data_IF_122614459862
#
_entry.id   IF_122614459862
#
_cell.length_a   1.000
_cell.length_b   1.000
_cell.length_c   1.000
_cell.angle_alpha   90.00
_cell.angle_beta   90.00
_cell.angle_gamma   90.00
#
_symmetry.space_group_name_H-M   'P 1'
#
loop_
_entity.id
_entity.type
_entity.pdbx_description
1 polymer ?
#
# COMPACT_ATOMS: atom_id res chain seq x y z
N UNK A 1 17.66 -11.39 12.63
CA UNK A 1 16.57 -11.28 13.50
C UNK A 1 16.33 -10.61 15.01
N UNK A 2 15.56 -9.68 14.36
CA UNK A 2 15.96 -8.47 15.64
C UNK A 2 16.51 -8.66 16.70
N UNK A 3 16.75 -8.19 18.02
CA UNK A 3 17.39 -8.16 19.13
C UNK A 3 16.32 -7.85 20.42
N UNK A 4 15.03 -7.15 19.76
CA UNK A 4 13.65 -7.41 20.07
C UNK A 4 13.03 -8.63 20.41
N UNK A 5 13.30 -9.14 19.45
CA UNK A 5 12.40 -10.40 19.65
C UNK A 5 13.26 -11.18 21.25
N UNK A 6 14.59 -11.22 21.35
CA UNK A 6 15.18 -11.86 21.84
C UNK A 6 15.65 -11.32 23.27
N UNK A 7 14.68 -10.02 24.34
CA UNK A 7 14.84 -9.62 24.99
C UNK A 7 13.63 -10.70 25.76
N UNK A 8 13.35 -10.34 27.18
CA UNK A 8 12.29 -10.78 28.25
C UNK A 8 11.02 -10.03 28.35
N UNK A 9 10.36 -10.61 28.12
CA UNK A 9 8.43 -9.75 27.94
C UNK A 9 8.38 -9.23 28.90
N UNK A 10 9.71 -9.15 29.89
CA UNK A 10 8.89 -7.72 30.93
C UNK A 10 10.13 -6.59 30.46
N UNK A 11 11.45 -7.07 29.78
CA UNK A 11 12.09 -5.58 29.28
C UNK A 11 11.20 -5.12 27.79
N UNK A 12 10.88 -6.28 27.33
CA UNK A 12 9.53 -5.56 26.13
C UNK A 12 8.76 -4.68 26.41
N UNK A 13 7.81 -5.04 27.74
CA UNK A 13 6.65 -4.24 28.19
C UNK A 13 7.29 -3.07 28.48
N UNK A 14 8.48 -2.86 29.27
CA UNK A 14 8.96 -1.72 29.69
C UNK A 14 9.29 -0.79 28.54
N UNK A 15 10.32 -1.29 27.27
CA UNK A 15 10.55 -0.67 26.69
C UNK A 15 9.23 0.05 25.47
N UNK A 16 8.05 -0.80 25.30
CA UNK A 16 7.05 -0.49 24.91
C UNK A 16 6.55 0.54 25.55
N UNK A 17 6.36 0.46 26.91
CA UNK A 17 5.47 1.33 27.56
C UNK A 17 6.16 3.04 27.41
N UNK A 18 8.26 3.10 27.45
CA UNK A 18 8.50 4.04 28.07
C UNK A 18 8.36 4.77 26.18
N UNK A 19 8.65 3.80 25.15
CA UNK A 19 8.44 4.07 23.65
C UNK A 19 7.04 5.05 23.51
N UNK A 20 5.90 4.27 23.64
CA UNK A 20 4.67 4.78 23.94
C UNK A 20 4.56 6.58 24.47
N UNK A 21 4.61 6.48 25.55
CA UNK A 21 5.40 8.09 26.67
C UNK A 21 5.73 8.61 25.55
N UNK A 22 6.71 8.43 25.07
CA UNK A 22 8.33 9.58 24.37
C UNK A 22 7.77 9.67 23.27
N UNK A 23 6.62 9.05 22.24
CA UNK A 23 5.76 9.06 21.02
C UNK A 23 4.44 9.44 21.08
N UNK A 24 4.15 9.84 22.24
CA UNK A 24 2.17 10.16 22.27
C UNK A 24 1.88 9.52 21.63
N UNK A 25 2.23 7.92 21.88
CA UNK A 25 0.65 6.57 21.05
C UNK A 25 0.62 6.19 21.99
N UNK A 26 -0.66 5.01 21.33
CA UNK A 26 -0.64 4.33 22.13
C UNK A 26 0.12 2.72 22.84
N UNK A 27 -0.20 1.95 23.57
CA UNK A 27 1.25 0.81 23.51
C UNK A 27 0.77 -0.12 22.51
N UNK A 28 -0.38 -0.10 22.34
CA UNK A 28 -1.06 -1.29 21.06
C UNK A 28 -0.55 -0.58 19.87
N UNK A 29 -0.40 0.60 19.67
CA UNK A 29 0.39 1.04 18.48
C UNK A 29 2.11 0.34 18.31
N UNK A 30 2.82 0.91 19.33
CA UNK A 30 3.65 0.35 19.62
C UNK A 30 4.37 -0.92 19.06
N UNK A 31 3.71 -1.85 20.10
CA UNK A 31 3.44 -2.92 19.95
C UNK A 31 3.45 -3.91 18.39
N UNK A 32 2.30 -3.34 17.80
CA UNK A 32 1.69 -3.54 16.61
C UNK A 32 2.97 -3.25 15.46
N UNK A 33 3.52 -2.00 15.72
CA UNK A 33 4.57 -1.37 14.73
C UNK A 33 5.91 -2.18 15.18
N UNK A 34 6.12 -2.90 16.41
CA UNK A 34 7.13 -4.13 16.36
C UNK A 34 6.94 -4.88 15.55
N UNK A 35 5.75 -6.03 15.89
CA UNK A 35 5.06 -6.99 15.23
C UNK A 35 5.33 -7.03 13.70
N UNK A 36 4.69 -5.77 13.08
CA UNK A 36 5.14 -4.94 11.58
C UNK A 36 6.49 -5.60 11.13
N UNK A 37 7.03 -4.55 11.88
CA UNK A 37 8.69 -4.94 11.50
C UNK A 37 9.10 -6.21 11.54
N UNK A 38 9.10 -6.85 12.70
CA UNK A 38 9.39 -8.70 12.97
C UNK A 38 8.83 -9.33 11.57
N UNK A 39 7.60 -9.48 11.07
CA UNK A 39 7.20 -10.06 9.98
C UNK A 39 7.90 -9.60 8.66
N UNK A 40 8.48 -8.39 8.71
CA UNK A 40 8.71 -7.61 7.27
C UNK A 40 10.13 -8.10 7.41
N UNK A 41 11.07 -8.50 8.28
CA UNK A 41 12.07 -8.75 8.47
C UNK A 41 12.01 -10.20 8.36
N UNK A 42 11.63 -11.35 8.56
CA UNK A 42 11.30 -12.75 8.43
C UNK A 42 10.71 -12.78 6.57
N UNK A 43 9.92 -11.69 6.21
CA UNK A 43 9.68 -11.89 4.99
C UNK A 43 10.94 -11.38 4.04
N UNK A 44 11.54 -10.38 4.11
CA UNK A 44 12.59 -10.14 3.12
C UNK A 44 14.06 -10.75 3.52
N UNK A 45 13.98 -11.38 4.49
CA UNK A 45 15.23 -12.08 5.07
C UNK A 45 15.07 -13.51 5.20
N UNK A 46 14.00 -14.30 5.20
CA UNK A 46 14.13 -15.76 5.54
C UNK A 46 13.25 -16.52 4.96
N UNK A 47 11.83 -15.83 4.46
CA UNK A 47 10.92 -16.89 3.86
C UNK A 47 11.60 -17.18 2.33
N UNK A 48 10.18 -17.86 2.12
CA UNK A 48 10.83 -18.78 0.62
C UNK A 48 11.13 -18.32 -0.45
N UNK A 49 9.89 -17.20 -0.38
CA UNK A 49 9.75 -16.58 -1.76
C UNK A 49 10.01 -15.31 -1.82
N UNK A 50 11.02 -14.96 -0.99
CA UNK A 50 11.67 -13.20 -0.30
C UNK A 50 12.21 -12.36 -1.73
N UNK A 51 12.37 -13.27 -2.64
CA UNK A 51 12.83 -12.63 -4.23
C UNK A 51 11.88 -12.47 -5.10
N UNK A 52 10.45 -12.86 -4.86
CA UNK A 52 9.59 -13.32 -5.39
C UNK A 52 8.48 -12.47 -4.81
N UNK A 53 8.69 -11.24 -4.15
CA UNK A 53 7.42 -10.48 -3.12
C UNK A 53 8.28 -9.18 -3.18
N UNK A 54 6.86 -8.02 -3.37
CA UNK A 54 7.69 -6.36 -3.65
C UNK A 54 6.25 -5.76 -2.29
N UNK A 55 6.82 -5.19 -1.21
CA UNK A 55 6.17 -4.22 -0.49
C UNK A 55 5.57 -2.99 -0.83
N UNK A 56 4.31 -2.69 -1.12
CA UNK A 56 3.84 -1.54 -1.69
C UNK A 56 2.61 -0.98 -0.34
N UNK A 57 1.89 -0.10 -1.04
CA UNK A 57 0.57 0.07 -0.64
C UNK A 57 0.92 1.33 0.42
N UNK A 58 -0.11 1.47 1.26
CA UNK A 58 0.24 2.61 2.06
C UNK A 58 0.89 2.10 3.34
N UNK A 59 1.33 0.99 3.90
CA UNK A 59 2.31 0.85 4.80
C UNK A 59 3.72 0.91 4.52
N UNK A 60 4.38 0.70 3.27
CA UNK A 60 5.24 1.02 2.61
C UNK A 60 5.23 2.82 2.82
N UNK A 61 4.52 3.62 2.34
CA UNK A 61 4.18 4.87 1.95
C UNK A 61 4.50 5.51 3.78
N UNK A 62 4.35 4.84 4.73
CA UNK A 62 4.46 5.62 5.90
C UNK A 62 6.09 4.99 6.35
N UNK A 63 6.10 3.79 6.43
CA UNK A 63 7.32 3.11 7.14
C UNK A 63 8.48 3.06 6.11
N UNK A 64 8.48 3.28 4.87
CA UNK A 64 9.97 3.20 4.22
C UNK A 64 9.78 4.54 3.64
N UNK A 65 8.94 5.49 3.19
CA UNK A 65 9.45 7.43 2.41
C UNK A 65 9.08 7.93 3.86
N UNK A 66 8.49 7.47 4.93
CA UNK A 66 7.61 8.64 5.57
C UNK A 66 7.01 9.63 5.24
N UNK A 67 6.60 9.34 4.13
CA UNK A 67 5.76 10.03 3.58
C UNK A 67 4.15 10.28 3.75
N UNK A 68 3.80 9.53 4.34
CA UNK A 68 1.75 9.93 5.23
C UNK A 68 1.98 9.91 7.15
N UNK A 69 1.18 10.31 7.35
CA UNK A 69 1.35 10.24 8.67
C UNK A 69 0.06 9.61 9.32
N UNK A 70 0.00 8.80 9.25
CA UNK A 70 -1.42 7.60 9.50
C UNK A 70 -1.15 6.22 9.49
N UNK A 71 -1.93 5.18 10.57
CA UNK A 71 -1.61 4.19 11.01
C UNK A 71 -1.94 3.50 9.48
N UNK A 72 -1.29 2.55 9.08
CA UNK A 72 -1.88 1.59 7.93
C UNK A 72 -1.37 0.07 8.48
N UNK A 73 -2.88 -0.20 8.52
CA UNK A 73 -2.94 -1.90 9.40
C UNK A 73 -2.28 -3.19 8.30
N UNK A 74 -2.38 -2.67 7.29
CA UNK A 74 -2.51 -3.77 6.19
C UNK A 74 -0.54 -4.01 5.78
N UNK A 75 -0.19 -4.99 5.27
CA UNK A 75 0.96 -4.78 4.92
C UNK A 75 0.35 -5.35 3.36
N UNK A 76 0.43 -4.57 2.14
CA UNK A 76 0.51 -5.19 0.68
C UNK A 76 1.54 -5.57 0.21
N UNK A 77 1.31 -6.29 -0.49
CA UNK A 77 2.79 -7.39 -0.89
C UNK A 77 2.10 -8.07 -2.60
N UNK A 78 2.90 -7.35 -3.49
CA UNK A 78 2.87 -7.53 -4.79
C UNK A 78 3.55 -9.08 -4.62
N UNK A 79 2.73 -10.36 -5.20
CA UNK A 79 3.82 -11.89 -5.54
C UNK A 79 3.78 -11.60 -7.11
N UNK A 80 5.33 -12.11 -7.58
CA UNK A 80 5.44 -12.46 -8.41
C UNK A 80 4.89 -13.49 -9.50
N UNK A 81 3.94 -13.42 -10.33
CA UNK A 81 3.33 -15.00 -10.98
C UNK A 81 3.99 -16.10 -11.34
N UNK A 82 5.41 -15.87 -11.46
CA UNK A 82 6.12 -16.87 -11.59
C UNK A 82 6.21 -17.89 -10.68
N UNK A 83 5.75 -17.48 -9.73
CA UNK A 83 5.56 -18.22 -8.34
C UNK A 83 4.15 -19.15 -8.50
N UNK A 84 3.23 -18.90 -9.28
CA UNK A 84 2.07 -19.51 -9.32
C UNK A 84 2.11 -20.30 -10.73
N UNK A 85 3.67 -20.35 -11.13
CA UNK A 85 3.56 -21.35 -12.76
C UNK A 85 3.66 -20.19 -13.84
N UNK A 86 3.24 -19.21 -13.95
CA UNK A 86 2.59 -18.35 -15.42
C UNK A 86 3.51 -17.28 -15.22
N UNK A 87 3.96 -17.51 -17.25
CA UNK A 87 4.93 -16.36 -17.17
C UNK A 87 4.22 -15.33 -17.50
N UNK A 88 5.02 -14.15 -17.22
CA UNK A 88 4.99 -12.49 -17.04
C UNK A 88 4.41 -12.46 -18.70
N UNK A 89 5.00 -12.85 -19.37
CA UNK A 89 5.20 -12.57 -21.31
C UNK A 89 3.92 -12.84 -21.57
N UNK A 90 3.10 -13.76 -20.88
CA UNK A 90 1.85 -14.37 -21.59
C UNK A 90 1.02 -13.17 -20.75
N UNK A 91 0.86 -12.88 -19.65
CA UNK A 91 -0.41 -11.86 -19.47
C UNK A 91 -0.34 -10.26 -20.12
N UNK A 92 0.79 -9.89 -20.81
CA UNK A 92 1.04 -8.65 -21.98
C UNK A 92 0.23 -8.94 -23.36
N UNK A 93 0.03 -10.00 -23.72
CA UNK A 93 -0.28 -10.74 -24.84
C UNK A 93 -2.16 -10.03 -24.98
N UNK A 94 -2.15 -9.56 -26.69
CA UNK A 94 -3.16 -8.93 -27.02
C UNK A 94 -4.57 -10.21 -26.57
N UNK A 95 -5.46 -9.72 -25.91
CA UNK A 95 -6.90 -9.98 -25.90
C UNK A 95 -8.01 -9.57 -25.96
N UNK A 96 -9.42 -10.24 -26.17
CA UNK A 96 -10.64 -9.01 -25.94
C UNK A 96 -10.74 -9.40 -24.19
N UNK A 97 -11.59 -8.13 -23.89
CA UNK A 97 -12.01 -7.57 -22.94
C UNK A 97 -12.84 -8.87 -21.80
N UNK A 98 -13.47 -9.64 -22.65
CA UNK A 98 -13.90 -10.95 -21.58
C UNK A 98 -12.99 -11.89 -21.61
N UNK A 99 -11.84 -12.05 -22.72
CA UNK A 99 -10.67 -13.50 -22.09
C UNK A 99 -9.74 -12.29 -21.27
N UNK A 100 -9.42 -11.28 -21.22
CA UNK A 100 -8.68 -10.74 -19.88
C UNK A 100 -8.96 -10.95 -18.63
N UNK A 101 -10.51 -10.55 -18.39
CA UNK A 101 -11.12 -10.47 -17.17
C UNK A 101 -11.15 -12.08 -16.92
N UNK A 102 -11.85 -13.32 -17.83
CA UNK A 102 -11.28 -14.01 -17.17
C UNK A 102 -9.95 -14.73 -17.01
N UNK A 103 -8.94 -14.09 -17.41
CA UNK A 103 -7.63 -14.64 -17.19
C UNK A 103 -7.54 -14.12 -15.57
N UNK A 104 -8.14 -12.23 -15.32
CA UNK A 104 -7.63 -12.18 -13.95
C UNK A 104 -7.80 -12.89 -13.02
N UNK A 105 -9.36 -13.23 -12.89
CA UNK A 105 -10.18 -13.92 -12.46
C UNK A 105 -9.74 -15.49 -12.02
N UNK A 106 -9.22 -15.93 -13.01
CA UNK A 106 -7.97 -17.06 -12.66
C UNK A 106 -6.95 -16.91 -11.74
N UNK A 107 -5.95 -16.03 -12.51
CA UNK A 107 -4.95 -15.74 -11.51
C UNK A 107 -5.18 -15.28 -9.71
N UNK A 108 -6.58 -14.48 -10.19
CA UNK A 108 -6.93 -14.08 -8.31
C UNK A 108 -7.31 -15.09 -7.59
N UNK A 109 -7.33 -16.56 -8.55
CA UNK A 109 -7.89 -17.97 -8.03
C UNK A 109 -6.70 -18.69 -7.66
N UNK A 110 -5.96 -18.90 -8.38
CA UNK A 110 -4.48 -19.23 -8.14
C UNK A 110 -3.81 -18.97 -7.07
N UNK A 111 -3.92 -17.77 -6.84
CA UNK A 111 -3.24 -17.05 -5.94
C UNK A 111 -4.05 -17.27 -4.27
N UNK A 112 -5.30 -17.24 -4.30
CA UNK A 112 -5.83 -17.63 -3.48
C UNK A 112 -5.97 -19.19 -2.81
N UNK A 113 -5.85 -19.96 -3.54
CA UNK A 113 -4.97 -21.65 -3.61
C UNK A 113 -3.99 -21.53 -3.25
N UNK A 114 -2.99 -20.93 -3.82
CA UNK A 114 -1.26 -21.03 -3.23
C UNK A 114 -1.64 -20.50 -1.67
N UNK A 115 -1.88 -19.17 -1.47
CA UNK A 115 -2.05 -18.51 -0.12
C UNK A 115 -2.33 -19.97 0.74
N UNK A 116 -3.59 -20.23 0.47
CA UNK A 116 -4.15 -21.63 1.11
C UNK A 116 -3.41 -23.10 1.81
N UNK A 117 -2.74 -23.19 0.77
CA UNK A 117 -2.33 -24.58 0.28
C UNK A 117 -0.88 -24.26 0.55
N UNK A 118 0.31 -23.18 0.53
CA UNK A 118 1.53 -23.16 0.45
C UNK A 118 1.72 -22.09 1.54
N UNK A 119 1.55 -21.04 1.34
CA UNK A 119 1.74 -19.73 1.97
C UNK A 119 1.42 -19.82 3.51
N UNK A 120 0.67 -20.23 3.86
CA UNK A 120 -0.05 -20.49 5.17
C UNK A 120 0.60 -21.30 6.12
N UNK A 121 0.65 -22.59 5.77
CA UNK A 121 1.47 -23.71 6.63
C UNK A 121 3.25 -23.37 6.53
N UNK A 122 3.61 -22.24 5.71
CA UNK A 122 5.15 -22.39 5.64
C UNK A 122 5.01 -21.11 6.68
N UNK A 123 3.93 -20.05 7.03
CA UNK A 123 4.15 -19.34 7.78
C UNK A 123 3.58 -19.61 9.06
N UNK A 124 2.97 -20.54 9.31
CA UNK A 124 2.68 -20.94 10.38
C UNK A 124 4.35 -21.96 10.95
N UNK A 125 4.65 -23.02 10.30
CA UNK A 125 5.60 -23.80 10.52
C UNK A 125 7.05 -22.78 11.53
N UNK A 126 7.73 -21.78 10.09
CA UNK A 126 8.41 -20.54 10.38
C UNK A 126 8.34 -20.11 11.45
N UNK A 127 7.19 -19.36 11.94
CA UNK A 127 6.89 -18.97 13.07
C UNK A 127 6.98 -19.66 14.33
N UNK A 128 6.89 -20.79 13.94
CA UNK A 128 6.60 -21.77 15.31
C UNK A 128 8.05 -21.96 15.82
N UNK A 129 8.99 -21.91 15.16
CA UNK A 129 10.33 -22.25 15.35
C UNK A 129 10.99 -20.64 15.40
N UNK A 130 10.67 -19.40 15.05
CA UNK A 130 11.29 -18.05 15.34
C UNK A 130 10.35 -17.24 16.74
N UNK A 131 8.82 -17.97 17.17
CA UNK A 131 8.66 -17.84 18.18
C UNK A 131 8.67 -18.17 19.63
N UNK A 132 8.85 -19.59 19.20
CA UNK A 132 8.57 -20.77 20.20
C UNK A 132 7.28 -21.30 20.78
N UNK A 133 7.36 -20.90 21.77
CA UNK A 133 6.11 -20.98 22.75
C UNK A 133 5.09 -19.86 22.96
N UNK A 134 5.49 -18.55 22.59
CA UNK A 134 4.26 -17.96 22.27
C UNK A 134 3.07 -18.30 21.99
N UNK A 135 2.18 -17.68 22.64
CA UNK A 135 0.87 -17.87 21.40
C UNK A 135 0.67 -16.81 20.21
N UNK A 136 0.57 -17.23 19.61
CA UNK A 136 0.45 -16.54 18.21
C UNK A 136 -1.04 -17.69 17.35
N UNK A 137 -1.25 -17.00 16.11
CA UNK A 137 -2.11 -17.59 14.55
C UNK A 137 -1.91 -17.06 13.35
N UNK A 138 -1.87 -17.78 12.29
CA UNK A 138 -2.00 -17.02 10.98
C UNK A 138 -3.71 -17.91 10.46
N UNK A 139 -4.38 -16.97 10.01
CA UNK A 139 -5.18 -17.41 9.56
C UNK A 139 -5.93 -16.43 8.42
N UNK A 140 -6.66 -17.29 7.07
CA UNK A 140 -7.05 -16.50 5.72
C UNK A 140 -8.35 -15.62 6.50
N UNK A 141 -8.42 -14.20 5.89
CA UNK A 141 -9.38 -13.55 6.26
C UNK A 141 -10.90 -14.03 5.33
N UNK A 142 -11.84 -13.97 6.15
CA UNK A 142 -13.33 -14.56 5.59
C UNK A 142 -14.11 -13.73 4.69
N UNK A 143 -13.39 -12.38 4.47
CA UNK A 143 -13.71 -11.66 3.60
C UNK A 143 -12.94 -11.19 2.32
N UNK A 144 -11.85 -11.62 2.48
CA UNK A 144 -10.51 -11.29 1.54
C UNK A 144 -9.71 -12.74 1.53
N UNK A 145 -9.79 -13.58 0.82
CA UNK A 145 -9.19 -14.59 0.33
C UNK A 145 -7.65 -14.73 0.19
N UNK A 146 -7.06 -13.37 -0.25
CA UNK A 146 -5.71 -13.13 -0.62
C UNK A 146 -5.27 -12.33 0.68
N UNK A 147 -5.92 -12.26 1.83
CA UNK A 147 -5.57 -12.29 3.16
C UNK A 147 -5.35 -12.79 4.17
N UNK A 148 -3.76 -12.90 4.31
CA UNK A 148 -3.54 -13.64 5.54
C UNK A 148 -3.03 -12.91 7.01
N UNK A 149 -3.96 -13.15 7.64
CA UNK A 149 -4.20 -12.36 9.36
C UNK A 149 -3.34 -12.71 10.18
N UNK A 150 -2.33 -11.98 10.72
CA UNK A 150 -1.26 -12.61 11.64
C UNK A 150 -1.90 -12.20 13.00
N UNK A 151 -2.32 -12.67 13.71
CA UNK A 151 -2.63 -12.50 15.48
C UNK A 151 -1.58 -12.73 16.05
N UNK A 152 -0.65 -11.86 16.13
CA UNK A 152 0.77 -11.54 16.61
C UNK A 152 0.46 -11.68 18.72
N UNK A 153 1.64 -12.24 18.84
CA UNK A 153 1.67 -12.06 20.54
C UNK A 153 1.08 -10.65 21.23
N UNK A 154 0.24 -10.38 21.64
CA UNK A 154 -0.05 -9.09 21.79
C UNK A 154 -0.25 -9.16 23.56
N UNK A 155 0.11 -7.98 24.39
CA UNK A 155 0.01 -7.83 25.07
C UNK A 155 -1.27 -6.21 25.95
N UNK A 156 -1.09 -5.60 24.58
CA UNK A 156 -1.90 -4.41 24.19
C UNK A 156 -3.44 -4.86 23.48
N UNK A 157 -4.70 -4.01 24.85
CA UNK A 157 -5.16 -4.07 23.70
C UNK A 157 -6.15 -2.72 23.47
N UNK A 158 -6.57 -1.78 22.31
CA UNK A 158 -6.77 -0.76 21.51
C UNK A 158 -7.90 -1.11 20.99
N UNK A 159 -9.16 -0.67 20.58
CA UNK A 159 -10.24 -0.75 20.34
C UNK A 159 -9.98 0.18 18.59
N UNK A 160 -9.26 1.48 19.01
CA UNK A 160 -9.66 2.38 17.62
C UNK A 160 -8.87 1.73 16.40
N UNK A 161 -8.05 0.30 16.68
CA UNK A 161 -7.01 -0.45 15.65
C UNK A 161 -7.71 -1.64 15.51
N UNK A 162 -7.45 -2.23 14.64
CA UNK A 162 -7.18 -3.97 14.36
C UNK A 162 -5.73 -4.54 14.81
N UNK A 163 -6.36 -5.44 16.43
CA UNK A 163 -5.13 -6.06 16.52
C UNK A 163 -4.62 -6.68 16.15
N UNK A 164 -4.65 -7.26 14.08
CA UNK A 164 -4.01 -8.09 13.67
C UNK A 164 -3.54 -7.27 12.81
N UNK A 165 -2.61 -8.07 12.19
CA UNK A 165 -1.35 -7.75 10.84
C UNK A 165 -2.29 -8.60 9.74
N UNK A 166 -2.58 -7.39 8.96
CA UNK A 166 -3.62 -8.03 7.55
C UNK A 166 -2.03 -8.17 6.76
N UNK A 167 -2.09 -9.52 5.78
CA UNK A 167 -0.82 -9.01 5.04
C UNK A 167 -1.67 -9.47 3.40
N UNK A 168 -2.14 -8.62 2.66
CA UNK A 168 -2.89 -8.52 1.64
C UNK A 168 -1.62 -8.73 0.48
N UNK A 169 -1.85 -9.95 -0.03
CA UNK A 169 -1.13 -10.51 -0.75
C UNK A 169 -1.70 -10.82 -2.84
N UNK A 170 -1.22 -10.16 -3.66
CA UNK A 170 -1.69 -10.24 -4.88
C UNK A 170 -0.78 -9.78 -5.53
N UNK A 171 -1.22 -11.04 -6.66
CA UNK A 171 -0.09 -11.05 -7.88
C UNK A 171 -0.49 -10.15 -9.21
N UNK A 172 -1.32 -9.81 -8.97
CA UNK A 172 -2.36 -8.78 -10.74
C UNK A 172 -1.75 -7.54 -9.86
N UNK A 173 0.04 -7.14 -9.95
CA UNK A 173 0.35 -5.89 -9.68
C UNK A 173 1.76 -6.20 -10.69
N UNK A 174 2.08 -5.13 -10.94
CA UNK A 174 3.09 -4.41 -11.71
C UNK A 174 4.37 -3.89 -11.11
N UNK A 175 5.16 -4.25 -10.16
CA UNK A 175 5.89 -3.14 -8.89
C UNK A 175 7.27 -2.77 -9.37
N UNK A 176 7.13 -2.29 -10.25
CA UNK A 176 8.43 -1.55 -10.70
C UNK A 176 8.02 -0.08 -11.49
N UNK A 177 9.17 0.64 -11.08
CA UNK A 177 10.16 0.28 -10.41
C UNK A 177 10.37 0.07 -8.71
N UNK A 178 11.19 -1.06 -8.40
CA UNK A 178 11.26 -0.90 -6.99
C UNK A 178 12.60 -0.89 -6.41
N UNK A 179 12.84 -0.67 -5.18
CA UNK A 179 14.53 -0.31 -4.36
C UNK A 179 14.02 -0.92 -2.96
N UNK A 180 15.53 -1.57 -2.52
CA UNK A 180 15.68 -2.09 -1.64
C UNK A 180 16.14 -0.63 -0.86
N UNK A 181 15.35 -0.72 0.66
CA UNK A 181 15.19 0.12 1.65
C UNK A 181 15.30 -0.48 3.00
N UNK A 182 16.11 0.39 3.94
CA UNK A 182 15.88 0.14 5.44
C UNK A 182 14.77 0.33 6.40
N UNK A 183 14.19 0.03 6.85
CA UNK A 183 13.22 0.01 7.86
C UNK A 183 13.36 -0.38 9.46
N UNK A 184 12.64 0.99 10.35
CA UNK A 184 13.44 0.83 11.92
C UNK A 184 11.86 0.50 12.44
N UNK A 185 11.63 -0.15 13.40
CA UNK A 185 10.73 0.31 14.35
C UNK A 185 10.39 1.47 15.27
N UNK A 186 9.21 1.50 15.88
CA UNK A 186 9.35 3.01 16.63
C UNK A 186 10.11 2.87 17.81
N UNK A 187 10.44 1.57 18.49
CA UNK A 187 11.59 1.55 19.41
C UNK A 187 12.73 1.83 18.76
N UNK A 188 12.91 1.16 17.90
CA UNK A 188 14.63 2.13 17.47
C UNK A 188 14.61 3.51 17.24
N UNK A 189 13.35 3.63 16.70
CA UNK A 189 12.95 5.67 16.20
C UNK A 189 13.65 6.45 17.76
N UNK A 190 12.98 5.88 18.59
CA UNK A 190 12.85 6.18 20.54
C UNK A 190 14.23 5.79 20.95
N UNK A 191 15.06 4.61 20.67
CA UNK A 191 15.95 4.26 21.43
C UNK A 191 17.62 3.88 20.20
N UNK A 192 17.64 4.48 19.13
CA UNK A 192 18.67 3.99 18.61
C UNK A 192 20.26 3.93 18.52
N UNK A 193 20.80 4.50 19.93
CA UNK A 193 21.60 3.77 20.66
C UNK A 193 21.87 2.43 21.04
N UNK A 194 20.65 2.05 21.58
CA UNK A 194 20.06 0.00 21.87
C UNK A 194 19.98 -0.54 20.89
N UNK A 195 18.77 -0.24 20.46
CA UNK A 195 18.51 -0.94 19.22
C UNK A 195 18.47 -0.24 18.09
N UNK A 196 19.67 -1.15 17.04
CA UNK A 196 19.40 -0.71 16.06
C UNK A 196 20.08 -1.08 14.38
N UNK A 197 19.27 -2.86 14.49
CA UNK A 197 19.28 -3.10 13.60
C UNK A 197 18.72 -3.33 12.38
N UNK A 198 19.13 -2.90 11.21
CA UNK A 198 18.47 -2.21 10.14
C UNK A 198 17.51 -3.62 9.55
N UNK A 199 16.03 -3.59 9.22
CA UNK A 199 15.55 -4.35 8.51
C UNK A 199 15.20 -3.64 6.73
N UNK A 200 16.32 -4.93 6.28
CA UNK A 200 16.19 -4.80 4.96
C UNK A 200 14.75 -4.81 4.17
N UNK A 201 14.33 -4.10 3.65
CA UNK A 201 12.63 -4.72 2.64
C UNK A 201 13.00 -4.68 1.18
N UNK A 202 12.49 -4.88 0.20
CA UNK A 202 12.13 -4.34 -1.20
C UNK A 202 10.97 -3.97 -1.62
N UNK A 203 10.36 -2.01 -1.58
CA UNK A 203 9.56 -1.56 -1.49
C UNK A 203 9.25 -0.63 -2.78
N UNK A 204 7.97 -1.05 -3.81
CA UNK A 204 7.83 -0.01 -4.55
C UNK A 204 8.05 1.27 -4.42
N UNK A 205 8.11 1.75 -6.15
CA UNK A 205 8.73 3.27 -5.63
C UNK A 205 7.57 3.95 -5.33
N UNK A 206 7.55 5.52 -4.53
CA UNK A 206 7.04 5.91 -4.01
C UNK A 206 5.90 6.89 -4.92
N UNK A 207 6.64 7.03 -6.03
CA UNK A 207 5.91 7.85 -7.29
C UNK A 207 5.04 7.01 -8.19
N UNK A 208 5.20 5.50 -8.16
CA UNK A 208 4.54 4.56 -8.92
C UNK A 208 3.65 4.46 -8.07
N UNK A 209 3.83 4.16 -6.84
CA UNK A 209 2.48 4.25 -5.76
C UNK A 209 1.59 5.76 -5.67
N UNK A 210 2.05 6.86 -6.15
CA UNK A 210 1.67 7.78 -6.25
C UNK A 210 0.11 7.89 -7.63
N UNK A 211 1.02 7.61 -8.52
CA UNK A 211 0.52 7.72 -9.77
C UNK A 211 -0.98 6.55 -9.54
N UNK A 212 -0.29 4.99 -8.86
CA UNK A 212 -1.42 4.28 -8.86
C UNK A 212 -2.66 4.67 -7.91
N UNK A 213 -2.59 5.96 -6.61
CA UNK A 213 -3.19 6.28 -6.03
C UNK A 213 -4.06 7.16 -7.17
N UNK A 214 -3.58 8.20 -8.18
CA UNK A 214 -4.57 9.25 -8.78
C UNK A 214 -4.81 8.01 -9.92
N UNK A 215 -4.87 6.82 -10.21
CA UNK A 215 -5.50 5.97 -11.11
C UNK A 215 -6.93 5.83 -10.05
N UNK A 216 -6.77 5.60 -8.40
CA UNK A 216 -8.06 5.02 -7.76
C UNK A 216 -8.96 6.87 -7.32
N UNK A 217 -8.51 7.56 -7.16
CA UNK A 217 -9.15 8.71 -7.28
C UNK A 217 -9.91 9.44 -8.36
N UNK A 218 -9.03 9.16 -9.68
CA UNK A 218 -9.86 9.33 -11.24
C UNK A 218 -10.93 8.39 -11.03
N UNK A 219 -11.18 6.98 -11.08
CA UNK A 219 -11.70 6.07 -11.04
C UNK A 219 -12.85 6.20 -9.99
N UNK A 220 -13.17 6.85 -8.85
CA UNK A 220 -13.91 7.19 -7.73
C UNK A 220 -14.61 8.51 -8.29
N UNK A 221 -13.52 9.25 -8.84
CA UNK A 221 -14.23 10.57 -9.19
C UNK A 221 -15.22 10.55 -10.53
N UNK A 222 -15.29 10.02 -11.13
CA UNK A 222 -15.92 9.37 -12.74
C UNK A 222 -16.95 7.89 -12.23
N UNK A 223 -17.21 7.66 -10.96
CA UNK A 223 -18.37 6.84 -10.31
C UNK A 223 -19.41 7.61 -10.90
N UNK A 224 -20.13 6.33 -11.57
CA UNK A 224 -21.61 7.04 -11.22
C UNK A 224 -22.74 6.00 -11.03
N UNK A 225 -22.42 5.23 -9.88
CA UNK A 225 -23.59 4.57 -9.49
C UNK A 225 -23.82 4.60 -8.08
N UNK A 226 -23.46 5.97 -7.76
CA UNK A 226 -23.72 6.80 -5.98
C UNK A 226 -23.61 5.54 -5.01
N UNK A 227 -22.49 4.30 -5.53
CA UNK A 227 -21.86 3.75 -4.39
C UNK A 227 -20.53 3.85 -4.30
N UNK A 228 -20.21 4.56 -3.26
CA UNK A 228 -18.97 4.65 -2.58
C UNK A 228 -18.29 4.16 -1.82
N UNK A 229 -17.33 3.52 -1.99
CA UNK A 229 -16.54 2.63 -1.02
C UNK A 229 -16.00 3.51 0.20
N UNK A 230 -16.10 2.51 1.46
CA UNK A 230 -16.07 2.86 2.68
C UNK A 230 -14.23 2.88 2.87
N UNK A 231 -13.72 3.31 3.51
CA UNK A 231 -12.07 3.62 4.28
C UNK A 231 -11.21 4.22 2.75
N UNK A 232 -12.28 4.76 2.01
CA UNK A 232 -11.17 5.47 0.38
C UNK A 232 -11.01 7.09 0.29
N UNK A 233 -11.36 7.71 1.72
CA UNK A 233 -10.69 8.95 2.21
C UNK A 233 -9.51 8.94 2.71
N UNK A 234 -8.63 7.96 2.53
CA UNK A 234 -7.11 7.52 3.30
C UNK A 234 -6.39 7.85 1.38
N UNK A 235 -6.89 7.59 0.54
CA UNK A 235 -6.76 7.83 -0.56
C UNK A 235 -6.87 8.88 -0.93
N UNK A 236 -7.27 10.19 -0.90
CA UNK A 236 -7.23 11.75 -0.85
C UNK A 236 -6.11 12.03 0.08
N UNK A 237 -6.13 11.73 1.23
CA UNK A 237 -5.31 11.98 2.52
C UNK A 237 -3.74 11.68 2.04
N UNK A 238 -3.40 10.65 1.28
CA UNK A 238 -2.36 9.96 1.18
C UNK A 238 -1.61 11.02 0.00
N UNK A 239 -2.75 10.78 -0.84
CA UNK A 239 -2.26 11.78 -2.39
C UNK A 239 -1.77 13.61 -2.00
N UNK A 240 -2.59 13.84 -0.73
CA UNK A 240 -2.07 14.98 -0.22
C UNK A 240 -1.02 14.96 0.11
N UNK A 241 -0.10 14.50 1.71
CA UNK A 241 0.55 14.05 2.02
C UNK A 241 1.98 14.20 0.75
N UNK A 242 1.44 13.14 -0.04
CA UNK A 242 2.47 13.04 -0.99
C UNK A 242 3.07 14.37 -1.55
N UNK A 243 2.03 15.16 -2.24
CA UNK A 243 2.17 16.38 -3.00
C UNK A 243 3.20 17.46 -2.26
N UNK A 244 2.32 17.42 -0.58
CA UNK A 244 2.97 18.51 -0.17
C UNK A 244 4.63 18.26 0.41
N UNK A 245 4.66 16.81 0.36
CA UNK A 245 6.02 16.69 0.87
C UNK A 245 7.00 16.59 -0.48
N UNK A 246 7.08 15.95 -1.12
CA UNK A 246 8.34 16.02 -2.47
C UNK A 246 7.92 15.08 -3.50
N UNK A 247 6.46 14.24 -3.50
CA UNK A 247 6.24 13.74 -4.98
C UNK A 247 6.09 14.92 -5.94
N UNK A 248 5.50 16.51 -6.19
CA UNK A 248 4.84 17.04 -6.73
C UNK A 248 5.93 17.01 -7.80
N UNK A 249 7.19 17.61 -7.77
CA UNK A 249 7.88 18.08 -9.02
C UNK A 249 8.69 16.51 -9.42
N UNK A 250 9.00 15.49 -8.88
CA UNK A 250 9.02 14.41 -9.73
C UNK A 250 7.73 13.32 -10.34
N UNK A 251 6.80 13.89 -9.95
CA UNK A 251 5.60 13.11 -10.80
C UNK A 251 5.56 14.38 -12.42
N UNK A 252 5.75 15.58 -12.24
CA UNK A 252 6.03 16.47 -13.98
C UNK A 252 6.75 15.81 -14.47
N UNK A 253 8.39 15.23 -13.77
CA UNK A 253 9.26 15.04 -14.67
C UNK A 253 9.07 13.52 -15.02
N UNK A 254 8.08 13.00 -14.68
CA UNK A 254 8.47 11.35 -14.85
C UNK A 254 6.87 10.68 -15.73
N UNK A 255 6.68 11.37 -16.66
CA UNK A 255 5.13 11.21 -16.97
C UNK A 255 5.12 9.85 -18.14
N UNK A 256 6.33 9.11 -18.13
CA UNK A 256 6.00 7.69 -19.14
C UNK A 256 5.63 6.92 -17.50
N UNK A 257 6.15 6.89 -16.48
CA UNK A 257 5.77 6.11 -15.49
C UNK A 257 4.09 6.12 -15.19
N UNK A 258 3.56 7.48 -15.52
CA UNK A 258 2.38 7.39 -15.35
C UNK A 258 1.14 6.85 -16.37
N UNK A 259 1.89 6.78 -17.85
CA UNK A 259 1.48 6.19 -18.69
C UNK A 259 1.63 4.77 -18.80
N UNK A 260 2.61 4.02 -18.24
CA UNK A 260 2.70 2.51 -17.90
C UNK A 260 1.51 1.79 -16.69
N UNK A 261 1.36 3.07 -15.57
CA UNK A 261 0.30 2.48 -14.67
C UNK A 261 -0.90 2.79 -14.97
N UNK A 262 -1.45 3.96 -16.25
CA UNK A 262 -2.73 4.19 -16.89
C UNK A 262 -2.86 2.68 -17.79
N UNK A 263 -1.57 2.01 -18.87
CA UNK A 263 -1.96 0.96 -19.29
C UNK A 263 -2.07 -0.33 -18.50
N UNK A 264 -1.17 -0.45 -17.42
CA UNK A 264 -1.78 -1.19 -16.54
C UNK A 264 -2.90 -1.04 -15.86
N UNK A 265 -3.42 -0.08 -15.42
CA UNK A 265 -5.04 -0.44 -15.13
C UNK A 265 -5.91 -0.83 -16.33
N UNK A 266 -5.91 -0.20 -17.34
CA UNK A 266 -6.49 -0.25 -18.18
C UNK A 266 -6.80 -2.11 -18.51
N UNK A 267 -5.84 -2.63 -17.80
CA UNK A 267 -5.16 -4.13 -18.66
C UNK A 267 -6.35 -5.07 -17.35
N UNK A 268 -5.68 -4.46 -16.41
CA UNK A 268 -5.68 -5.35 -15.33
C UNK A 268 -6.99 -4.95 -14.17
N UNK A 269 -7.56 -3.77 -14.68
CA UNK A 269 -8.53 -3.10 -13.62
C UNK A 269 -9.68 -2.81 -14.07
N UNK A 270 -9.82 -2.86 -15.54
CA UNK A 270 -10.86 -2.76 -16.41
C UNK A 270 -12.50 -2.27 -15.79
N UNK A 271 -12.70 -0.98 -15.49
CA UNK A 271 -13.80 -0.82 -15.46
C UNK A 271 -14.90 0.16 -16.20
N UNK A 272 -16.03 0.08 -16.14
CA UNK A 272 -16.75 0.91 -17.24
C UNK A 272 -16.97 2.23 -16.77
N UNK A 273 -16.66 3.04 -15.90
CA UNK A 273 -16.63 4.43 -15.32
C UNK A 273 -14.83 4.99 -14.90
N UNK A 274 -13.87 3.86 -15.10
CA UNK A 274 -12.68 3.95 -14.51
C UNK A 274 -12.17 5.59 -15.84
N UNK A 275 -12.58 5.49 -17.04
CA UNK A 275 -12.18 6.27 -17.77
C UNK A 275 -11.25 6.86 -18.12
N UNK A 276 -9.69 5.60 -18.02
CA UNK A 276 -8.21 5.54 -17.77
C UNK A 276 -7.46 5.95 -19.05
N UNK A 277 -8.72 6.16 -20.38
CA UNK A 277 -8.02 6.87 -21.36
C UNK A 277 -8.04 8.56 -21.23
N UNK A 278 -8.90 9.29 -20.38
CA UNK A 278 -9.28 10.34 -20.48
C UNK A 278 -7.87 10.72 -19.43
N UNK A 279 -7.23 10.51 -18.83
CA UNK A 279 -6.20 10.80 -18.36
C UNK A 279 -4.58 10.75 -18.56
N UNK A 280 -5.21 10.02 -20.00
CA UNK A 280 -3.61 10.21 -21.34
C UNK A 280 -4.35 11.46 -21.93
N UNK A 281 -5.29 11.97 -21.98
CA UNK A 281 -5.66 13.68 -23.02
C UNK A 281 -5.86 14.72 -21.72
N UNK A 282 -5.17 14.56 -20.85
CA UNK A 282 -4.84 15.78 -19.70
C UNK A 282 -6.53 15.92 -19.04
N UNK A 283 -7.24 15.03 -19.15
CA UNK A 283 -8.90 15.18 -18.18
C UNK A 283 -8.63 14.26 -17.23
N UNK A 284 -7.65 14.17 -15.96
CA UNK A 284 -7.56 13.60 -14.87
C UNK A 284 -8.44 14.22 -14.22
N UNK A 285 -8.92 13.55 -13.55
CA UNK A 285 -10.20 14.18 -12.55
C UNK A 285 -9.43 13.67 -11.48
N UNK A 286 -9.23 14.28 -10.26
CA UNK A 286 -9.15 13.78 -8.71
C UNK A 286 -10.10 14.32 -7.96
N UNK A 287 -10.67 15.28 -8.23
CA UNK A 287 -11.66 15.64 -7.33
C UNK A 287 -12.96 15.08 -7.62
N UNK A 288 -13.91 14.48 -6.75
CA UNK A 288 -15.18 13.97 -6.48
C UNK A 288 -16.07 14.65 -6.66
N UNK A 289 -17.34 14.10 -7.07
CA UNK A 289 -18.42 15.18 -7.35
C UNK A 289 -18.81 15.65 -6.38
N UNK A 290 -19.71 16.36 -5.97
CA UNK A 290 -20.48 16.81 -4.55
C UNK A 290 -21.27 15.62 -3.74
N UNK A 291 -21.69 14.96 -4.16
CA UNK A 291 -22.48 13.32 -3.78
C UNK A 291 -21.11 12.37 -3.24
N UNK A 292 -20.25 12.09 -3.86
CA UNK A 292 -19.33 11.64 -3.50
C UNK A 292 -18.44 12.35 -2.55
N UNK A 293 -18.07 13.59 -2.81
CA UNK A 293 -17.28 14.79 -1.68
C UNK A 293 -17.98 14.21 0.05
N UNK A 294 -19.27 14.43 -0.07
CA UNK A 294 -20.38 14.55 1.28
C UNK A 294 -19.73 12.95 1.96
N UNK A 295 -19.64 11.88 1.33
CA UNK A 295 -19.49 10.27 1.73
C UNK A 295 -17.98 10.61 1.97
N UNK A 296 -17.19 10.87 1.37
CA UNK A 296 -15.81 10.47 1.31
C UNK A 296 -15.09 11.81 2.24
N UNK A 297 -16.14 12.64 2.98
CA UNK A 297 -16.01 13.68 4.01
C UNK A 297 -16.33 12.95 5.25
N UNK A 298 -17.22 12.64 5.60
CA UNK A 298 -18.01 11.46 6.44
C UNK A 298 -17.15 10.13 7.05
N UNK A 299 -16.56 9.69 5.75
CA UNK A 299 -15.12 8.95 5.51
C UNK A 299 -13.75 9.17 6.53
N UNK A 300 -13.59 10.34 6.04
CA UNK A 300 -12.89 11.39 6.80
C UNK A 300 -12.72 11.27 8.09
N UNK A 301 -13.58 11.85 8.50
CA UNK A 301 -13.39 12.12 10.10
C UNK A 301 -13.69 10.59 10.91
N UNK A 302 -14.67 9.42 10.15
CA UNK A 302 -13.93 8.00 10.76
C UNK A 302 -12.74 7.82 10.78
N UNK A 303 -11.88 8.68 9.93
CA UNK A 303 -10.44 7.62 9.72
C UNK A 303 -9.51 8.50 10.94
N UNK A 304 -10.25 9.97 11.31
CA UNK A 304 -9.61 10.99 11.99
C UNK A 304 -8.38 10.24 13.31
N UNK A 305 -8.89 9.44 13.75
CA UNK A 305 -8.14 8.64 15.12
C UNK A 305 -7.20 7.49 14.43
N UNK A 306 -6.67 7.36 13.41
CA UNK A 306 -5.67 6.77 12.72
C UNK A 306 -4.73 8.06 12.32
N UNK A 307 -4.77 9.28 12.15
CA UNK A 307 -3.96 10.46 11.75
C UNK A 307 -3.03 10.76 13.10
N UNK A 308 -1.39 10.80 13.01
CA UNK A 308 -0.88 11.32 14.03
C UNK A 308 -0.69 13.16 13.58
N UNK A 309 -0.12 13.69 14.58
CA UNK A 309 0.09 15.22 13.95
C UNK A 309 -1.07 15.73 13.93
N UNK A 310 -0.91 16.96 13.01
CA UNK A 310 -2.15 17.98 12.79
C UNK A 310 -3.19 17.77 11.34
N UNK A 311 -4.50 17.66 12.19
CA UNK A 311 -5.70 16.89 11.56
C UNK A 311 -6.41 18.10 10.30
N UNK A 312 -5.72 17.65 9.35
CA UNK A 312 -6.29 19.37 8.34
C UNK A 312 -7.75 18.85 7.84
N UNK A 313 -8.43 19.62 7.63
CA UNK A 313 -9.76 19.70 7.51
C UNK A 313 -9.65 19.00 5.58
N UNK A 314 -11.06 17.73 5.53
CA UNK A 314 -11.09 17.43 4.37
C UNK A 314 -11.35 18.32 3.04
N UNK A 315 -12.07 19.42 2.83
CA UNK A 315 -11.99 20.64 2.43
C UNK A 315 -10.60 20.95 1.88
N UNK A 316 -9.67 21.30 2.96
CA UNK A 316 -8.18 21.72 2.09
C UNK A 316 -7.73 20.96 1.63
N UNK A 317 -7.45 19.30 2.21
CA UNK A 317 -6.93 18.26 1.37
C UNK A 317 -7.29 18.40 0.13
N UNK A 318 -8.98 18.36 -0.24
CA UNK A 318 -9.89 18.40 -1.83
C UNK A 318 -8.89 19.57 -2.63
N UNK A 319 -8.71 21.06 -1.63
CA UNK A 319 -8.29 21.95 -2.45
C UNK A 319 -6.74 22.09 -3.31
N UNK A 320 -6.17 21.27 -2.27
CA UNK A 320 -4.81 21.03 -2.58
C UNK A 320 -4.64 20.26 -3.78
N UNK A 321 -5.30 19.27 -3.89
CA UNK A 321 -5.75 18.27 -4.83
C UNK A 321 -6.15 18.78 -6.27
N UNK A 322 -7.30 19.82 -6.27
CA UNK A 322 -7.94 20.43 -7.56
C UNK A 322 -6.64 21.02 -7.75
N UNK A 323 -5.80 21.73 -7.38
CA UNK A 323 -4.68 22.42 -7.61
C UNK A 323 -3.63 21.60 -8.62
N UNK A 324 -3.52 20.69 -7.74
CA UNK A 324 -2.59 19.90 -8.45
C UNK A 324 -3.38 19.09 -10.00
N UNK A 325 -4.48 18.71 -9.72
CA UNK A 325 -5.36 18.31 -10.99
C UNK A 325 -5.29 19.16 -12.08
N UNK A 326 -5.35 20.34 -11.40
CA UNK A 326 -5.34 21.66 -13.30
C UNK A 326 -4.00 21.61 -13.46
N UNK A 327 -2.77 21.55 -12.84
CA UNK A 327 -1.54 21.55 -13.34
C UNK A 327 -0.89 20.12 -14.19
N UNK A 328 -1.44 19.52 -13.39
CA UNK A 328 -1.06 17.89 -13.97
C UNK A 328 -2.26 17.64 -15.30
N UNK A 329 -2.73 18.36 -15.57
CA UNK A 329 -3.93 18.29 -16.81
C UNK A 329 -3.04 19.36 -17.92
N UNK A 330 -2.79 20.39 -17.52
CA UNK A 330 -2.02 21.24 -18.80
C UNK A 330 -0.48 20.73 -18.98
N UNK A 331 -0.35 19.79 -17.85
CA UNK A 331 1.14 18.94 -18.46
C UNK A 331 0.99 18.52 -19.35
N UNK A 332 -0.21 17.67 -19.09
CA UNK A 332 -0.35 15.96 -19.64
C UNK A 332 -0.61 16.71 -21.31
N UNK A 333 -1.55 17.72 -21.33
CA UNK A 333 -2.12 18.27 -22.63
C UNK A 333 -0.41 18.54 -23.54
N UNK A 334 0.30 19.17 -23.04
CA UNK A 334 1.54 19.66 -23.79
C UNK A 334 2.63 18.37 -23.87
N UNK A 335 2.75 17.77 -22.72
CA UNK A 335 3.52 16.22 -23.00
C UNK A 335 3.48 15.11 -24.34
N UNK A 336 2.01 15.20 -23.75
CA UNK A 336 1.91 13.98 -24.76
C UNK A 336 1.43 14.66 -26.40
N UNK A 337 0.89 15.78 -26.57
CA UNK A 337 1.08 16.06 -28.18
C UNK A 337 2.09 16.33 -28.69
N UNK A 338 3.05 16.81 -28.08
CA UNK A 338 4.85 17.28 -28.83
C UNK A 338 5.55 15.29 -28.90
N UNK A 339 5.24 14.65 -27.54
CA UNK A 339 5.71 13.41 -28.58
C UNK A 339 4.47 12.81 -29.64
N UNK A 340 3.49 13.00 -29.65
CA UNK A 340 2.88 12.47 -30.79
C UNK A 340 3.88 13.43 -32.04
N UNK A 341 3.78 14.56 -32.33
CA UNK A 341 4.47 15.09 -33.71
C UNK A 341 5.67 14.56 -33.70
N UNK A 342 6.84 14.57 -32.73
CA UNK A 342 8.11 14.21 -32.76
C UNK A 342 8.35 12.56 -33.65
N UNK A 343 7.09 11.84 -33.48
CA UNK A 343 6.76 10.30 -34.01
C UNK A 343 6.20 10.37 -35.48
N UNK A 344 5.83 11.29 -35.88
CA UNK A 344 5.36 11.63 -37.16
C UNK A 344 6.17 12.43 -37.76
N UNK A 345 7.22 12.50 -37.71
CA UNK A 345 8.30 13.33 -38.56
C UNK A 345 9.75 12.82 -39.17
N UNK A 346 9.48 11.52 -38.86
CA UNK A 346 10.50 10.29 -39.20
C UNK A 346 9.77 9.31 -40.57
#
# INVERSE_FOLDING_TARGET
MNKLLGVSDEELELVIKNTANKLNMSKAIVEKDFWVCVILEYLFGQFKYKDDIVFKGGTSLSKVYKLIERFSEDIDLALDLKVLGHDKNSLYQTRSKNKQTKLNEELNNDTKLFIRDKLLPIFENDFKKILGNKTFSFYIDSSDEQTICFDYPKNHQDSSILQVIRLEIGCLAEPIPNQRHSIQTYIQDAYPQIFNEKIEVVALDSLRTFYEKLTILHKEANRTNDKYPKRYSRHYYDVYKMIIIDIRTKSFANMELLKDVVDFKKKFYACNFAKYDDIMSGNIRLTPPSKALEAFSEDYKNMQNMLFGVKIPFDQIIATINKYEKELNDFIKIFFASTHDSVMSY
#
